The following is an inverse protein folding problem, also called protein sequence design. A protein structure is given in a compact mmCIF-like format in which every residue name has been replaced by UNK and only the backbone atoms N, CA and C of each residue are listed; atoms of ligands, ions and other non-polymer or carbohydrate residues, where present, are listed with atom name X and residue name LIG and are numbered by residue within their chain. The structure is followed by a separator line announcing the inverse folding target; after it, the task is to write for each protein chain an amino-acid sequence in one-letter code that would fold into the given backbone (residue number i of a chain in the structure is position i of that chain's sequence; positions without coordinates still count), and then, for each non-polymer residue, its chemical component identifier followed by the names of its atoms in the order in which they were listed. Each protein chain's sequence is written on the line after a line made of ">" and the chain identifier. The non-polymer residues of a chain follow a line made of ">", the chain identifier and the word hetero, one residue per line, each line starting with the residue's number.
data_IF_475152350727
#
_entry.id   IF_475152350727
#
_cell.length_a   1.000
_cell.length_b   1.000
_cell.length_c   1.000
_cell.angle_alpha   90.00
_cell.angle_beta   90.00
_cell.angle_gamma   90.00
#
_symmetry.space_group_name_H-M   'P 1'
#
loop_
_entity.id
_entity.type
_entity.pdbx_description
1 polymer ?
#
# COMPACT_ATOMS: atom_id res chain seq x y z
N UNK A 1 -32.95 28.19 -72.44
CA UNK A 1 -31.53 28.13 -71.32
C UNK A 1 -32.45 26.96 -70.13
N UNK A 2 -32.33 25.84 -70.56
CA UNK A 2 -32.12 25.19 -70.00
C UNK A 2 -31.00 24.15 -68.74
N UNK A 3 -31.03 24.53 -68.22
CA UNK A 3 -30.00 24.48 -67.03
C UNK A 3 -30.43 22.61 -66.22
N UNK A 4 -29.40 21.74 -66.80
CA UNK A 4 -30.03 20.27 -66.26
C UNK A 4 -29.15 20.18 -64.98
N UNK A 5 -30.33 19.81 -64.00
CA UNK A 5 -29.56 19.26 -62.72
C UNK A 5 -28.95 18.36 -62.39
N UNK A 6 -27.71 18.38 -62.21
CA UNK A 6 -26.99 16.36 -61.76
C UNK A 6 -27.08 16.13 -60.52
N UNK A 7 -28.47 14.51 -60.37
CA UNK A 7 -28.15 14.26 -59.40
C UNK A 7 -26.69 13.52 -58.72
N UNK A 8 -26.90 14.27 -57.26
CA UNK A 8 -25.63 14.17 -56.42
C UNK A 8 -25.83 13.10 -55.76
N UNK A 9 -24.85 12.11 -56.24
CA UNK A 9 -24.92 11.05 -56.01
C UNK A 9 -24.07 10.96 -53.75
N UNK A 10 -25.18 10.70 -53.05
CA UNK A 10 -24.50 10.17 -51.65
C UNK A 10 -23.74 9.48 -51.62
N UNK A 11 -22.47 9.49 -51.26
CA UNK A 11 -21.48 8.31 -50.74
C UNK A 11 -21.92 7.72 -49.47
N UNK A 12 -22.21 6.66 -49.51
CA UNK A 12 -22.75 5.69 -48.25
C UNK A 12 -22.34 5.98 -47.33
N UNK A 13 -22.43 6.50 -45.95
CA UNK A 13 -22.23 6.18 -44.88
C UNK A 13 -22.04 5.13 -44.04
N UNK A 14 -20.68 4.94 -44.68
CA UNK A 14 -19.91 3.20 -43.21
C UNK A 14 -19.73 3.81 -41.90
N UNK A 15 -20.74 3.38 -41.25
CA UNK A 15 -21.16 3.04 -40.25
C UNK A 15 -20.11 2.40 -39.83
N UNK A 16 -19.16 3.17 -39.11
CA UNK A 16 -17.92 3.28 -38.09
C UNK A 16 -18.92 2.14 -36.60
N UNK A 17 -18.99 1.03 -37.06
CA UNK A 17 -19.03 0.50 -35.73
C UNK A 17 -17.90 0.69 -34.99
N UNK A 18 -18.01 1.22 -34.41
CA UNK A 18 -16.89 1.02 -33.24
C UNK A 18 -16.99 0.08 -32.26
N UNK A 19 -16.48 -0.79 -32.22
CA UNK A 19 -16.22 -1.79 -30.85
C UNK A 19 -15.59 -1.26 -29.96
N UNK A 20 -16.52 -0.71 -28.98
CA UNK A 20 -15.93 -0.67 -27.99
C UNK A 20 -15.82 -2.05 -27.17
N UNK A 21 -14.45 -2.22 -27.93
CA UNK A 21 -13.81 -3.51 -26.59
C UNK A 21 -13.49 -2.62 -25.59
N UNK A 22 -14.53 -2.61 -24.40
CA UNK A 22 -14.40 -2.32 -23.19
C UNK A 22 -12.98 -3.44 -22.68
N UNK A 23 -11.83 -2.64 -22.52
CA UNK A 23 -11.38 -3.48 -21.85
C UNK A 23 -11.51 -3.90 -20.34
N UNK A 24 -11.78 -4.71 -19.74
CA UNK A 24 -12.13 -5.45 -18.72
C UNK A 24 -11.07 -5.74 -17.88
N UNK A 25 -10.21 -4.81 -17.32
CA UNK A 25 -9.27 -4.99 -16.66
C UNK A 25 -10.02 -6.32 -15.58
N UNK A 26 -9.87 -7.32 -16.16
CA UNK A 26 -10.06 -8.70 -15.48
C UNK A 26 -8.56 -8.68 -14.50
N UNK A 27 -8.60 -8.22 -13.35
CA UNK A 27 -7.49 -8.10 -12.32
C UNK A 27 -6.87 -9.35 -12.34
N UNK A 28 -6.48 -10.73 -12.96
CA UNK A 28 -5.87 -11.61 -12.79
C UNK A 28 -5.28 -11.87 -11.76
N UNK A 29 -4.63 -10.80 -11.09
CA UNK A 29 -3.85 -10.23 -10.00
C UNK A 29 -4.60 -10.23 -8.56
N UNK A 30 -5.86 -9.91 -8.84
CA UNK A 30 -6.99 -10.11 -7.47
C UNK A 30 -7.68 -11.54 -7.58
N UNK A 31 -7.70 -12.58 -8.83
CA UNK A 31 -8.27 -13.41 -8.49
C UNK A 31 -6.80 -14.40 -8.42
N UNK A 32 -5.80 -14.19 -8.43
CA UNK A 32 -4.57 -14.91 -7.99
C UNK A 32 -4.14 -14.22 -6.44
N UNK A 33 -4.30 -13.26 -6.08
CA UNK A 33 -4.45 -12.91 -4.44
C UNK A 33 -5.72 -13.99 -4.27
N UNK A 34 -7.07 -13.98 -4.34
CA UNK A 34 -7.93 -15.06 -3.78
C UNK A 34 -7.96 -16.15 -3.99
N UNK A 35 -6.66 -16.89 -4.95
CA UNK A 35 -6.84 -18.17 -5.21
C UNK A 35 -5.41 -18.60 -3.76
N UNK A 36 -4.90 -17.43 -3.45
CA UNK A 36 -3.53 -18.23 -2.67
C UNK A 36 -4.58 -18.55 -1.15
N UNK A 37 -5.96 -17.55 -1.01
CA UNK A 37 -6.42 -17.30 0.07
C UNK A 37 -7.33 -18.96 0.21
N UNK A 38 -7.57 -19.55 -1.18
CA UNK A 38 -7.99 -21.03 -0.96
C UNK A 38 -7.13 -22.05 -1.14
N UNK A 39 -5.70 -22.49 -0.52
CA UNK A 39 -5.10 -23.10 -0.12
C UNK A 39 -5.40 -23.36 1.56
N UNK A 40 -5.99 -25.02 1.76
CA UNK A 40 -6.23 -25.27 2.82
C UNK A 40 -5.30 -25.52 4.11
N UNK A 41 -5.28 -24.59 5.21
CA UNK A 41 -4.53 -25.04 6.33
C UNK A 41 -3.48 -25.44 5.96
N UNK A 42 -2.42 -24.69 5.08
CA UNK A 42 -0.79 -25.01 5.02
C UNK A 42 -0.36 -23.71 6.20
N UNK A 43 -0.12 -23.71 7.56
CA UNK A 43 0.49 -23.27 8.50
C UNK A 43 0.57 -21.88 8.59
N UNK A 44 -0.19 -21.26 7.95
CA UNK A 44 -0.33 -20.00 8.11
C UNK A 44 0.31 -18.98 9.43
N UNK A 45 0.22 -20.15 10.91
CA UNK A 45 0.46 -19.75 11.96
C UNK A 45 1.60 -19.24 11.82
N UNK A 46 2.70 -19.96 11.52
CA UNK A 46 4.17 -19.62 11.44
C UNK A 46 4.08 -18.34 10.88
N UNK A 47 3.98 -17.75 10.23
CA UNK A 47 4.21 -16.35 9.45
C UNK A 47 2.82 -14.99 9.60
N UNK A 48 2.23 -15.35 10.76
CA UNK A 48 1.04 -14.23 11.44
C UNK A 48 1.79 -12.92 12.29
N UNK A 49 1.46 -12.09 11.79
CA UNK A 49 1.68 -10.83 12.21
C UNK A 49 0.57 -10.20 13.62
N UNK A 50 1.04 -9.64 13.99
CA UNK A 50 0.10 -8.57 14.63
C UNK A 50 0.00 -7.25 14.06
N UNK A 51 -0.89 -6.73 13.79
CA UNK A 51 -1.25 -4.85 13.59
C UNK A 51 -1.87 -4.16 14.51
N UNK A 52 -1.09 -3.01 15.18
CA UNK A 52 -2.25 -2.29 15.78
C UNK A 52 -1.59 -1.11 15.19
N UNK A 53 -3.22 -0.36 14.47
CA UNK A 53 -3.27 0.76 14.43
C UNK A 53 -4.29 2.08 15.41
N UNK A 54 -3.93 2.60 15.72
CA UNK A 54 -4.99 3.56 16.38
C UNK A 54 -5.63 2.70 17.49
N UNK A 55 -7.33 2.55 17.74
CA UNK A 55 -7.52 1.30 18.33
C UNK A 55 -8.00 0.14 17.99
N UNK A 56 -7.53 -0.04 16.62
CA UNK A 56 -7.65 -1.11 16.09
C UNK A 56 -6.44 -2.48 16.41
N UNK A 57 -6.55 -4.01 16.11
CA UNK A 57 -6.14 -4.51 16.20
C UNK A 57 -6.43 -5.62 15.35
N UNK A 58 -5.77 -6.01 14.93
CA UNK A 58 -5.55 -7.42 13.55
C UNK A 58 -5.12 -8.40 13.51
N UNK A 59 -4.50 -9.54 12.95
CA UNK A 59 -3.76 -10.77 12.55
C UNK A 59 -3.73 -10.61 10.90
N UNK A 60 -2.53 -10.47 10.63
CA UNK A 60 -2.55 -10.12 9.18
C UNK A 60 -1.25 -10.95 8.84
N UNK A 61 -1.14 -11.62 7.38
CA UNK A 61 -0.37 -12.53 6.75
C UNK A 61 0.68 -12.20 5.54
N UNK A 62 2.16 -11.59 5.81
CA UNK A 62 2.53 -11.23 4.62
C UNK A 62 2.38 -12.07 3.17
N UNK A 63 2.96 -11.53 2.33
CA UNK A 63 2.75 -11.74 0.94
C UNK A 63 3.74 -10.79 0.26
N UNK A 64 5.06 -11.52 0.06
CA UNK A 64 6.46 -10.56 -1.07
C UNK A 64 5.27 -10.74 -1.95
N UNK A 65 5.91 -9.04 -2.78
CA UNK A 65 5.32 -8.49 -3.65
C UNK A 65 6.79 -7.65 -4.58
N UNK A 66 6.56 -7.44 -5.58
CA UNK A 66 7.58 -6.74 -6.40
C UNK A 66 8.18 -5.66 -5.48
N UNK A 67 7.20 -4.49 -5.37
CA UNK A 67 7.28 -3.08 -4.24
C UNK A 67 7.56 -3.50 -2.97
N UNK A 68 7.77 -4.57 -2.20
CA UNK A 68 7.73 -4.85 -1.17
C UNK A 68 6.93 -6.40 -0.64
N UNK A 69 6.64 -6.00 0.96
CA UNK A 69 5.61 -7.15 1.69
C UNK A 69 4.53 -6.25 1.66
N UNK A 70 3.59 -7.04 1.41
CA UNK A 70 1.82 -6.53 1.60
C UNK A 70 1.67 -7.77 3.12
N UNK A 71 1.39 -6.69 3.96
CA UNK A 71 0.70 -7.43 4.70
C UNK A 71 -0.90 -7.67 5.05
N UNK A 72 -1.75 -8.54 4.51
CA UNK A 72 -2.96 -8.41 4.92
C UNK A 72 -3.71 -9.51 5.30
N UNK A 73 -5.13 -9.66 5.48
CA UNK A 73 -6.06 -10.44 5.64
C UNK A 73 -7.41 -10.31 5.04
N UNK A 74 -8.53 -11.58 5.47
CA UNK A 74 -9.46 -11.67 5.11
C UNK A 74 -10.55 -10.50 5.11
N UNK A 75 -10.31 -10.04 6.16
CA UNK A 75 -11.16 -8.15 6.24
C UNK A 75 -10.98 -6.91 5.85
N UNK A 76 -10.31 -7.20 4.99
CA UNK A 76 -9.53 -6.58 3.86
C UNK A 76 -8.36 -5.54 4.37
N UNK A 77 -8.20 -5.35 5.75
CA UNK A 77 -6.92 -4.87 6.45
C UNK A 77 -5.18 -5.07 5.44
N UNK A 78 -4.51 -3.77 5.05
CA UNK A 78 -3.83 -4.39 4.04
C UNK A 78 -2.62 -2.93 4.44
N UNK A 79 -1.32 -3.46 4.70
CA UNK A 79 -0.38 -2.47 4.96
C UNK A 79 0.77 -2.94 3.61
N UNK A 80 1.39 -1.97 2.89
CA UNK A 80 2.42 -2.24 2.18
C UNK A 80 3.55 -1.77 2.75
N UNK A 81 4.66 -2.23 2.92
CA UNK A 81 6.04 -2.10 3.48
C UNK A 81 7.28 -2.33 2.27
N UNK A 82 7.98 -1.91 1.96
CA UNK A 82 8.73 -1.45 0.74
C UNK A 82 10.08 -2.09 1.05
N UNK A 83 10.27 -2.40 2.52
CA UNK A 83 11.49 -2.72 3.44
C UNK A 83 12.36 -1.47 4.51
N UNK A 84 12.01 -0.13 4.00
CA UNK A 84 11.87 0.74 4.57
C UNK A 84 10.64 1.63 5.40
N UNK A 85 9.87 1.65 4.68
CA UNK A 85 8.83 2.36 4.83
C UNK A 85 7.54 1.98 4.90
N UNK A 86 6.72 2.42 5.27
CA UNK A 86 5.07 1.58 4.74
C UNK A 86 4.68 2.89 4.20
N UNK A 87 4.57 2.16 3.19
CA UNK A 87 3.85 3.16 1.85
C UNK A 87 2.36 3.09 1.52
N UNK A 88 1.72 2.23 2.37
CA UNK A 88 0.13 2.42 2.12
C UNK A 88 -0.72 1.24 3.42
N UNK A 89 -1.46 1.64 3.76
CA UNK A 89 -2.58 1.32 5.38
C UNK A 89 -3.78 1.85 4.80
N UNK A 90 -4.83 0.39 4.43
CA UNK A 90 -6.07 0.40 3.75
C UNK A 90 -7.38 -0.55 4.90
N UNK A 91 -7.86 -0.06 4.98
CA UNK A 91 -9.04 -1.34 6.11
C UNK A 91 -8.54 -0.74 7.72
N UNK A 92 -8.53 -1.34 8.89
CA UNK A 92 -8.06 -1.15 9.69
C UNK A 92 -8.79 0.23 10.56
N UNK A 93 -10.63 0.09 9.88
CA UNK A 93 -11.81 0.81 10.42
C UNK A 93 -11.86 2.07 9.39
N UNK A 94 -11.19 2.37 8.85
CA UNK A 94 -10.66 3.66 7.96
C UNK A 94 -11.89 3.88 7.01
N UNK A 95 -13.07 3.20 6.90
CA UNK A 95 -14.12 3.22 6.43
C UNK A 95 -14.21 3.31 4.80
N UNK A 96 -13.24 2.56 4.19
CA UNK A 96 -12.68 2.88 2.40
C UNK A 96 -11.71 3.88 1.75
N UNK A 97 -10.96 4.53 3.68
CA UNK A 97 -9.92 5.23 3.03
C UNK A 97 -8.52 4.88 3.35
N UNK A 98 -8.23 5.45 2.39
CA UNK A 98 -6.41 5.13 2.17
C UNK A 98 -5.31 6.05 3.07
N UNK A 99 -4.49 5.46 3.31
CA UNK A 99 -3.47 6.27 3.84
C UNK A 99 -1.70 5.92 3.04
N UNK A 100 -1.43 6.75 2.07
CA UNK A 100 -0.53 6.73 1.36
C UNK A 100 1.14 7.34 2.02
N UNK A 101 2.24 6.77 2.12
CA UNK A 101 3.18 7.86 2.20
C UNK A 101 4.57 7.10 1.10
N UNK A 102 4.84 8.84 1.26
CA UNK A 102 5.72 8.33 0.26
C UNK A 102 7.75 9.35 0.56
N UNK A 103 8.69 8.88 0.85
CA UNK A 103 9.80 9.47 1.15
C UNK A 103 10.58 9.86 0.12
N UNK A 104 11.11 11.06 0.02
CA UNK A 104 11.30 11.61 -0.75
C UNK A 104 12.84 12.94 -0.42
N UNK A 105 13.95 12.04 -0.22
CA UNK A 105 15.16 12.76 0.29
C UNK A 105 14.96 12.84 1.73
N UNK A 106 14.47 13.76 2.28
CA UNK A 106 14.57 14.34 3.78
C UNK A 106 13.37 14.72 4.07
N UNK A 107 12.09 14.19 3.10
CA UNK A 107 10.78 14.36 3.48
C UNK A 107 10.15 13.56 3.47
N UNK A 108 8.90 12.99 4.33
CA UNK A 108 7.95 12.62 3.89
C UNK A 108 6.38 12.82 3.76
N UNK A 109 5.76 12.36 2.54
CA UNK A 109 5.17 13.62 2.66
C UNK A 109 3.21 11.90 2.83
N UNK A 110 2.63 12.53 3.33
CA UNK A 110 1.30 11.92 4.00
C UNK A 110 0.41 12.54 3.17
N UNK A 111 -0.46 11.46 2.08
CA UNK A 111 -1.29 11.44 1.69
C UNK A 111 -2.95 10.61 1.81
N UNK A 112 -3.75 11.25 0.88
CA UNK A 112 -5.09 10.13 1.25
C UNK A 112 -5.81 10.42 -0.52
N UNK A 113 -5.59 9.72 -1.19
CA UNK A 113 -5.81 9.44 -2.53
C UNK A 113 -5.56 10.56 -3.06
N UNK A 114 -5.47 11.62 -3.94
CA UNK A 114 -4.15 12.40 -4.55
C UNK A 114 -4.02 13.55 -3.74
N UNK A 115 -4.44 13.78 -2.39
CA UNK A 115 -4.58 15.04 -1.63
C UNK A 115 -3.80 14.73 -0.98
N UNK A 116 -2.15 15.48 -0.64
CA UNK A 116 -1.45 15.42 0.49
C UNK A 116 -2.22 16.25 2.03
N UNK A 117 -1.54 15.67 2.58
CA UNK A 117 -2.60 15.84 4.10
C UNK A 117 -1.64 16.46 5.09
N UNK A 118 0.39 15.96 4.99
CA UNK A 118 0.86 16.60 5.44
C UNK A 118 2.20 16.16 5.18
N UNK A 119 3.78 17.18 5.12
CA UNK A 119 4.90 16.75 5.00
C UNK A 119 5.89 17.37 6.06
N UNK A 120 6.57 16.00 6.69
CA UNK A 120 7.18 16.29 7.28
C UNK A 120 8.70 16.55 7.22
N UNK A 121 9.63 16.86 7.42
CA UNK A 121 10.95 16.31 7.32
C UNK A 121 11.46 14.84 8.28
N UNK A 122 12.67 13.95 7.78
CA UNK A 122 12.70 12.83 8.89
C UNK A 122 14.88 12.88 8.38
N UNK A 123 15.53 12.90 9.27
CA UNK A 123 16.62 12.42 8.96
C UNK A 123 16.58 10.70 8.60
N UNK A 124 18.00 10.40 7.92
CA UNK A 124 18.04 9.53 7.47
C UNK A 124 17.67 8.18 8.65
N UNK A 125 17.93 7.06 8.07
CA UNK A 125 17.72 6.05 9.04
C UNK A 125 18.93 5.72 9.75
N UNK A 126 19.11 5.75 11.02
CA UNK A 126 20.31 5.31 11.98
C UNK A 126 20.00 3.80 12.07
N UNK A 127 21.04 2.97 11.58
CA UNK A 127 21.14 1.97 12.82
C UNK A 127 22.18 1.92 14.35
N UNK A 128 21.11 1.32 15.27
CA UNK A 128 22.19 0.85 16.71
C UNK A 128 21.81 -0.64 16.59
N UNK A 129 22.59 -0.98 17.21
CA UNK A 129 22.86 -2.25 17.98
C UNK A 129 22.13 -2.61 19.83
N UNK A 130 21.94 -3.34 19.92
CA UNK A 130 21.31 -3.28 21.28
C UNK A 130 20.84 -4.66 21.55
N UNK A 131 22.05 -5.34 22.62
CA UNK A 131 21.45 -6.85 23.02
C UNK A 131 21.22 -8.09 22.06
N UNK A 132 22.52 -8.25 20.90
CA UNK A 132 22.44 -8.80 19.78
C UNK A 132 21.36 -8.18 18.71
N UNK A 133 19.99 -7.46 19.09
CA UNK A 133 19.20 -6.93 17.94
C UNK A 133 19.89 -5.87 17.36
N UNK A 134 19.19 -5.66 16.13
CA UNK A 134 19.68 -4.38 15.20
C UNK A 134 18.63 -3.60 15.41
N UNK A 135 18.60 -2.34 15.92
CA UNK A 135 17.25 -1.03 15.65
C UNK A 135 17.55 -0.21 14.44
N UNK A 136 16.65 -0.26 13.31
CA UNK A 136 16.71 1.08 13.14
C UNK A 136 15.84 2.41 13.51
N UNK A 137 16.18 3.41 13.39
CA UNK A 137 15.16 4.40 13.28
C UNK A 137 15.59 5.31 12.95
N UNK A 138 14.78 6.11 12.77
CA UNK A 138 14.32 7.80 11.34
C UNK A 138 13.48 9.06 12.61
N UNK A 139 14.42 9.56 12.91
CA UNK A 139 13.51 11.18 13.31
C UNK A 139 12.71 11.63 12.45
N UNK A 140 11.74 11.89 12.80
CA UNK A 140 11.19 13.08 12.04
C UNK A 140 10.41 14.00 12.84
N UNK A 141 9.83 15.02 12.62
CA UNK A 141 9.14 16.18 12.90
C UNK A 141 8.52 17.18 11.82
N UNK A 142 7.84 17.52 12.34
CA UNK A 142 6.80 19.10 11.97
C UNK A 142 6.49 19.86 13.02
N UNK A 143 5.23 19.66 13.30
CA UNK A 143 4.58 20.46 14.76
C UNK A 143 4.96 19.42 16.00
N UNK A 144 5.11 17.60 15.73
CA UNK A 144 5.15 17.47 16.67
C UNK A 144 6.75 16.10 16.28
N UNK A 145 7.64 16.07 16.99
CA UNK A 145 8.68 15.15 16.91
C UNK A 145 8.38 13.69 17.43
N UNK A 146 8.77 12.80 16.29
CA UNK A 146 8.24 11.73 16.51
C UNK A 146 9.75 10.45 15.92
N UNK A 147 9.86 9.09 16.01
CA UNK A 147 10.39 7.90 15.56
C UNK A 147 9.75 7.02 15.03
N UNK A 148 10.17 6.33 13.88
CA UNK A 148 10.00 5.25 13.00
C UNK A 148 10.87 4.66 13.98
N UNK A 149 10.86 2.78 13.74
CA UNK A 149 11.59 2.08 13.99
C UNK A 149 11.33 0.98 13.04
N UNK A 150 12.20 0.23 13.20
CA UNK A 150 12.47 -1.32 12.58
C UNK A 150 13.24 -2.20 13.29
N UNK A 151 12.94 -3.11 13.86
CA UNK A 151 13.84 -3.99 14.97
C UNK A 151 13.73 -5.33 13.97
N UNK A 152 15.23 -5.72 14.05
CA UNK A 152 15.36 -6.98 13.14
C UNK A 152 16.25 -8.01 14.63
N UNK A 153 15.96 -9.23 14.62
CA UNK A 153 16.35 -10.36 14.69
C UNK A 153 17.84 -10.87 15.31
N UNK A 154 18.03 -11.55 15.74
CA UNK A 154 19.11 -11.85 15.48
C UNK A 154 19.35 -13.02 14.33
N UNK A 155 18.81 -13.38 13.89
CA UNK A 155 18.48 -14.17 12.32
C UNK A 155 18.17 -13.19 11.12
N UNK A 156 18.30 -12.30 11.43
CA UNK A 156 18.02 -11.26 10.23
C UNK A 156 16.71 -10.88 9.84
N UNK A 157 15.94 -11.44 10.50
CA UNK A 157 14.48 -11.27 10.32
C UNK A 157 14.01 -10.22 10.51
N UNK A 158 13.21 -9.23 9.89
CA UNK A 158 12.27 -7.97 10.78
C UNK A 158 11.43 -8.54 11.88
N UNK A 159 11.50 -7.94 13.09
CA UNK A 159 10.53 -8.77 13.78
C UNK A 159 9.48 -7.79 14.42
N UNK A 160 9.83 -6.34 14.43
CA UNK A 160 8.83 -5.40 14.46
C UNK A 160 8.90 -3.89 13.66
N UNK A 161 8.05 -4.00 12.94
CA UNK A 161 7.68 -2.35 12.74
C UNK A 161 7.06 -1.44 12.71
N UNK A 162 7.62 -0.05 13.34
CA UNK A 162 6.84 1.14 14.05
C UNK A 162 6.75 2.20 13.44
N UNK A 163 5.53 3.12 12.73
CA UNK A 163 5.49 3.87 11.90
C UNK A 163 4.36 4.89 11.91
N UNK A 164 4.75 6.30 12.20
CA UNK A 164 3.85 6.92 11.95
C UNK A 164 3.19 6.95 10.66
N UNK A 165 2.00 6.99 10.35
CA UNK A 165 1.34 6.57 9.05
C UNK A 165 0.32 6.93 8.40
N UNK A 166 -0.25 8.43 9.58
CA UNK A 166 -1.01 9.65 9.09
C UNK A 166 -0.79 11.10 9.36
N UNK A 167 -1.40 11.82 9.24
CA UNK A 167 -1.27 13.32 9.52
C UNK A 167 -1.97 13.86 11.25
N UNK A 168 -2.29 12.75 11.40
CA UNK A 168 -2.41 12.81 13.11
C UNK A 168 -1.78 12.25 13.74
N UNK A 169 -0.47 11.79 13.49
CA UNK A 169 0.72 10.97 14.28
C UNK A 169 0.09 9.79 14.58
N UNK A 170 -0.68 8.98 14.38
CA UNK A 170 -1.35 7.91 14.94
C UNK A 170 0.25 6.72 14.35
N UNK A 171 0.88 5.81 15.25
CA UNK A 171 1.64 5.14 14.63
C UNK A 171 0.82 4.09 14.33
N UNK A 172 1.63 2.99 13.55
CA UNK A 172 1.30 1.76 13.08
C UNK A 172 2.41 0.81 13.54
N UNK A 173 1.87 0.09 14.37
CA UNK A 173 3.18 -1.29 14.66
C UNK A 173 2.67 -2.54 14.15
N UNK A 174 3.45 -3.21 13.56
CA UNK A 174 3.65 -4.77 12.96
C UNK A 174 4.17 -5.27 13.84
N UNK A 175 3.96 -6.42 14.37
CA UNK A 175 4.74 -7.55 15.40
C UNK A 175 4.66 -8.81 14.62
N UNK A 176 5.73 -9.62 14.24
CA UNK A 176 5.66 -10.90 14.28
C UNK A 176 5.34 -11.78 15.16
N UNK A 177 4.54 -12.31 15.19
CA UNK A 177 3.71 -13.15 15.95
C UNK A 177 5.05 -15.17 15.40
N UNK A 178 5.07 -15.59 16.42
CA UNK A 178 6.08 -16.95 16.45
C UNK A 178 5.32 -17.23 15.35
#
# INVERSE_FOLDING_TARGET
>A
NDQEVKPMKIPSLIACLVLFSGCSVQSSQLSSLMGLFKTPDADLSLNSWSVKYANYEAIVYPVTMPQGTLFSNKAGDQVLFDGWSVRRVSGFGLRGQEYQNSDIGDERTFMRGSRTLAVHNCDKWQQKQQSGKKQFSQYCEDVKAYSNSILVAEDGSISVIRQVVDDRYNALTLTKLN
#
